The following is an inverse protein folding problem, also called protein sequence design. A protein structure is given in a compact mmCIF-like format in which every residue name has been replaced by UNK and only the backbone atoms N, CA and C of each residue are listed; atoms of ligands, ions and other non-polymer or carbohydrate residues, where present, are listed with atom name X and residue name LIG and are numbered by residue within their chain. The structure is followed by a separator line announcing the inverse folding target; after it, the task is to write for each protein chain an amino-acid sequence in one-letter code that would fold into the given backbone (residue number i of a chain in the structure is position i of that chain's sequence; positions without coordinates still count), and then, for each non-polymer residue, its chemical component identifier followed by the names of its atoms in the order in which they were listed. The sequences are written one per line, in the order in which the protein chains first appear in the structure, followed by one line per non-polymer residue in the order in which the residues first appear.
data_IF_892634450401
#
_entry.id   IF_892634450401
#
_cell.length_a   1.000
_cell.length_b   1.000
_cell.length_c   1.000
_cell.angle_alpha   90.00
_cell.angle_beta   90.00
_cell.angle_gamma   90.00
#
_symmetry.space_group_name_H-M   'P 1'
#
loop_
_entity.id
_entity.type
_entity.pdbx_description
1 polymer ?
#
# COMPACT_ATOMS: atom_id res chain seq x y z
N UNK A 1 -40.11 17.77 -14.60
CA UNK A 1 -38.82 16.63 -15.08
C UNK A 1 -39.70 16.23 -15.96
N UNK A 2 -38.64 16.57 -17.39
CA UNK A 2 -38.77 15.74 -18.33
C UNK A 2 -38.58 14.04 -18.25
N UNK A 3 -39.46 13.22 -18.78
CA UNK A 3 -39.29 11.84 -18.69
C UNK A 3 -37.41 11.13 -19.24
N UNK A 4 -37.26 12.58 -20.20
CA UNK A 4 -35.84 11.67 -20.41
C UNK A 4 -34.42 12.06 -19.49
N UNK A 5 -34.78 12.81 -18.17
CA UNK A 5 -33.76 13.22 -17.04
C UNK A 5 -33.57 12.16 -16.05
N UNK A 6 -35.21 11.66 -15.67
CA UNK A 6 -35.00 10.50 -15.42
C UNK A 6 -34.20 9.16 -16.10
N UNK A 7 -34.52 8.99 -17.15
CA UNK A 7 -34.03 8.12 -17.99
C UNK A 7 -32.33 8.11 -17.94
N UNK A 8 -31.94 9.34 -18.11
CA UNK A 8 -30.31 9.83 -17.80
C UNK A 8 -30.03 9.44 -16.56
N UNK A 9 -30.93 9.95 -15.69
CA UNK A 9 -29.86 9.55 -14.05
C UNK A 9 -30.01 8.20 -13.70
N UNK A 10 -31.20 7.29 -14.36
CA UNK A 10 -30.97 6.14 -14.26
C UNK A 10 -29.70 5.19 -14.71
N UNK A 11 -29.66 5.54 -16.26
CA UNK A 11 -28.47 5.41 -17.06
C UNK A 11 -27.05 5.97 -16.51
N UNK A 12 -26.65 6.92 -15.42
CA UNK A 12 -25.93 7.52 -15.33
C UNK A 12 -25.02 6.99 -13.52
N UNK A 13 -25.48 6.13 -13.33
CA UNK A 13 -26.17 5.53 -11.80
C UNK A 13 -25.37 4.17 -11.48
N UNK A 14 -25.14 3.28 -12.62
CA UNK A 14 -24.34 2.31 -13.23
C UNK A 14 -23.06 2.98 -13.15
N UNK A 15 -22.62 3.97 -14.09
CA UNK A 15 -21.96 4.44 -14.85
C UNK A 15 -21.17 5.47 -13.81
N UNK A 16 -21.41 5.82 -13.23
CA UNK A 16 -20.79 7.05 -11.97
C UNK A 16 -19.24 6.59 -11.99
N UNK A 17 -18.75 5.27 -11.25
CA UNK A 17 -17.50 5.09 -10.65
C UNK A 17 -16.81 5.33 -11.88
N UNK A 18 -17.21 5.55 -13.26
CA UNK A 18 -16.36 5.30 -14.52
C UNK A 18 -16.53 6.71 -14.99
N UNK A 19 -17.31 7.76 -14.71
CA UNK A 19 -17.48 9.23 -15.20
C UNK A 19 -16.24 9.61 -15.04
N UNK A 20 -15.81 10.62 -16.25
CA UNK A 20 -14.72 11.37 -16.25
C UNK A 20 -14.66 12.24 -15.21
N UNK A 21 -13.05 12.40 -14.52
CA UNK A 21 -12.48 13.09 -13.12
C UNK A 21 -13.00 11.84 -12.31
N UNK A 22 -13.85 11.17 -11.88
CA UNK A 22 -14.58 10.10 -10.79
C UNK A 22 -13.19 9.49 -10.11
N UNK A 23 -12.35 9.09 -11.13
CA UNK A 23 -10.79 8.50 -11.07
C UNK A 23 -10.52 9.14 -9.68
N UNK A 24 -9.55 10.39 -10.18
CA UNK A 24 -9.24 11.33 -9.71
C UNK A 24 -9.76 11.86 -8.25
N UNK A 25 -10.75 11.89 -8.34
CA UNK A 25 -11.55 12.69 -6.87
C UNK A 25 -11.50 10.78 -5.94
N UNK A 26 -11.34 9.85 -6.69
CA UNK A 26 -11.94 8.00 -5.82
C UNK A 26 -10.15 8.28 -5.04
N UNK A 27 -9.18 8.65 -5.81
CA UNK A 27 -7.74 8.50 -5.79
C UNK A 27 -7.41 9.65 -4.79
N UNK A 28 -7.47 11.22 -4.66
CA UNK A 28 -7.37 11.79 -4.02
C UNK A 28 -7.98 12.32 -2.56
N UNK A 29 -9.38 11.31 -2.59
CA UNK A 29 -10.09 11.07 -1.63
C UNK A 29 -9.50 10.13 -0.54
N UNK A 30 -9.14 9.11 -1.09
CA UNK A 30 -8.41 7.91 -0.57
C UNK A 30 -6.83 8.19 0.17
N UNK A 31 -5.98 8.96 -0.67
CA UNK A 31 -4.69 10.21 -0.57
C UNK A 31 -5.53 10.81 1.25
N UNK A 32 -6.36 11.76 0.90
CA UNK A 32 -6.48 12.53 1.48
C UNK A 32 -6.83 11.58 2.98
N UNK A 33 -7.83 10.74 3.16
CA UNK A 33 -7.90 9.96 4.26
C UNK A 33 -7.49 8.99 4.79
N UNK A 34 -5.98 8.66 4.38
CA UNK A 34 -4.55 7.72 4.67
C UNK A 34 -4.03 9.05 5.82
N UNK A 35 -3.88 10.12 4.81
CA UNK A 35 -3.19 10.96 5.68
C UNK A 35 -4.03 11.53 6.69
N UNK A 36 -5.22 12.01 6.70
CA UNK A 36 -5.72 12.06 8.40
C UNK A 36 -5.74 11.19 9.19
N UNK A 37 -5.40 9.47 8.92
CA UNK A 37 -5.44 8.60 10.01
C UNK A 37 -3.86 8.89 10.03
N UNK A 38 -2.94 9.35 9.31
CA UNK A 38 -1.82 9.09 9.60
C UNK A 38 -0.95 10.47 10.63
N UNK A 39 -1.90 11.95 10.62
CA UNK A 39 -1.77 12.86 11.17
C UNK A 39 -2.21 12.06 12.87
N UNK A 40 -3.18 11.65 12.88
CA UNK A 40 -4.35 11.05 14.47
C UNK A 40 -3.09 10.40 14.98
N UNK A 41 -3.18 9.17 14.07
CA UNK A 41 -2.15 8.09 14.76
C UNK A 41 -0.77 8.18 14.75
N UNK A 42 -0.16 9.24 14.26
CA UNK A 42 1.63 9.23 14.73
C UNK A 42 1.62 8.95 15.59
N UNK A 43 1.54 8.73 16.97
CA UNK A 43 1.94 8.24 18.36
C UNK A 43 2.33 7.11 18.50
N UNK A 44 0.82 6.03 17.78
CA UNK A 44 1.48 4.71 17.83
C UNK A 44 1.86 4.12 16.38
N UNK A 45 2.66 4.79 15.59
CA UNK A 45 3.18 4.00 14.53
C UNK A 45 4.12 3.52 15.57
N UNK A 46 4.29 2.15 14.97
CA UNK A 46 5.44 1.46 15.38
C UNK A 46 6.39 0.71 14.66
N UNK A 47 8.04 0.68 14.10
CA UNK A 47 8.37 -0.02 12.98
C UNK A 47 7.51 -1.23 12.10
N UNK A 48 7.18 -1.91 12.76
CA UNK A 48 6.41 -2.83 12.18
C UNK A 48 5.36 -3.22 11.89
N UNK A 49 4.68 -2.31 12.33
CA UNK A 49 3.22 -1.54 10.90
C UNK A 49 2.95 -1.15 9.60
N UNK A 50 4.87 -0.89 9.58
CA UNK A 50 5.10 -0.68 7.75
C UNK A 50 4.27 -1.93 6.79
N UNK A 51 4.84 -3.15 7.46
CA UNK A 51 3.93 -4.10 6.38
C UNK A 51 2.73 -4.90 6.49
N UNK A 52 2.30 -4.00 7.99
CA UNK A 52 0.59 -4.70 8.24
C UNK A 52 -0.24 -3.69 6.86
N UNK A 53 -1.11 -4.09 6.51
CA UNK A 53 -2.09 -4.00 5.70
C UNK A 53 -3.28 -3.15 5.90
N UNK A 54 -3.37 -2.32 5.04
CA UNK A 54 -5.17 -1.82 4.51
C UNK A 54 -5.97 -2.10 3.75
N UNK A 55 -7.01 -1.82 4.05
CA UNK A 55 -7.96 -2.84 3.22
C UNK A 55 -8.71 -1.69 2.27
N UNK A 56 -9.32 -1.71 0.98
CA UNK A 56 -10.31 -1.13 0.89
C UNK A 56 -11.29 -1.86 0.32
N UNK A 57 -12.68 -1.63 0.28
CA UNK A 57 -13.75 -2.29 -0.15
C UNK A 57 -14.15 -1.56 -1.35
N UNK A 58 -14.41 -2.53 -2.42
CA UNK A 58 -15.37 -1.75 -3.67
C UNK A 58 -16.40 -3.22 -4.67
N UNK A 59 -17.41 -3.00 -5.38
CA UNK A 59 -17.71 -3.24 -6.17
C UNK A 59 -17.20 -3.37 -8.04
N UNK A 60 -17.39 -4.33 -8.78
CA UNK A 60 -17.39 -4.57 -10.01
C UNK A 60 -18.51 -3.76 -11.24
N UNK A 61 -18.59 -2.71 -11.14
CA UNK A 61 -20.21 -2.06 -11.89
C UNK A 61 -19.98 -2.73 -13.53
N UNK A 62 -21.05 -2.75 -13.81
CA UNK A 62 -21.48 -3.30 -15.50
C UNK A 62 -19.95 -2.25 -16.46
N UNK A 63 -19.51 -1.22 -15.87
CA UNK A 63 -18.86 -0.66 -16.90
C UNK A 63 -17.45 -1.20 -16.91
N UNK A 64 -17.10 -1.63 -15.39
CA UNK A 64 -15.88 -2.65 -15.90
C UNK A 64 -15.99 -3.66 -15.85
N UNK A 65 -16.75 -4.46 -16.58
CA UNK A 65 -17.13 -5.63 -17.50
C UNK A 65 -16.34 -5.67 -18.67
N UNK A 66 -16.01 -6.42 -19.21
CA UNK A 66 -15.51 -7.20 -20.64
C UNK A 66 -16.94 -7.92 -21.13
N UNK A 67 -16.48 -8.31 -22.37
CA UNK A 67 -17.22 -9.46 -22.71
C UNK A 67 -17.72 -10.44 -22.42
N UNK A 68 -17.01 -11.19 -21.57
CA UNK A 68 -17.36 -12.51 -20.57
C UNK A 68 -18.14 -12.09 -19.74
N UNK A 69 -18.64 -10.88 -19.39
CA UNK A 69 -19.61 -10.37 -17.91
C UNK A 69 -18.76 -10.85 -17.11
N UNK A 70 -17.09 -10.54 -17.23
CA UNK A 70 -16.44 -10.21 -16.00
C UNK A 70 -15.75 -9.36 -15.91
N UNK A 71 -14.60 -8.80 -14.57
CA UNK A 71 -14.51 -7.63 -14.36
C UNK A 71 -13.42 -7.58 -15.65
N UNK A 72 -12.92 -6.54 -16.22
CA UNK A 72 -11.63 -6.80 -16.96
C UNK A 72 -10.65 -6.13 -16.24
N UNK A 73 -9.71 -7.62 -16.91
CA UNK A 73 -8.23 -7.45 -16.27
C UNK A 73 -7.50 -5.51 -16.30
N UNK A 74 -7.70 -4.64 -17.74
CA UNK A 74 -7.21 -3.51 -17.20
C UNK A 74 -8.01 -2.43 -15.96
N UNK A 75 -9.57 -3.00 -15.53
CA UNK A 75 -9.65 -2.46 -14.59
C UNK A 75 -9.77 -2.73 -13.24
N UNK A 76 -8.54 -3.62 -13.44
CA UNK A 76 -7.68 -4.08 -11.82
C UNK A 76 -7.36 -2.66 -11.14
N UNK A 77 -6.55 -2.18 -12.30
CA UNK A 77 -5.37 -1.08 -11.85
C UNK A 77 -6.07 0.28 -11.59
N UNK A 78 -7.30 0.28 -11.65
CA UNK A 78 -8.17 1.53 -11.04
C UNK A 78 -8.31 1.63 -10.00
N UNK A 79 -8.63 0.28 -9.51
CA UNK A 79 -8.93 0.05 -7.80
C UNK A 79 -7.67 -0.49 -7.01
N UNK A 80 -6.67 -0.60 -7.84
CA UNK A 80 -5.55 -0.83 -7.27
C UNK A 80 -4.86 0.73 -7.12
N UNK A 81 -4.91 1.48 -7.80
CA UNK A 81 -4.02 3.13 -7.47
C UNK A 81 -4.80 3.71 -6.07
N UNK A 82 -6.23 3.42 -5.92
CA UNK A 82 -7.00 4.18 -4.98
C UNK A 82 -6.59 3.39 -3.67
N UNK A 83 -6.25 1.95 -3.51
CA UNK A 83 -5.63 1.12 -2.80
C UNK A 83 -4.26 1.63 -2.24
N UNK A 84 -3.50 1.96 -3.11
CA UNK A 84 -2.40 1.98 -2.89
C UNK A 84 -1.93 3.22 -2.15
N UNK A 85 -2.73 4.24 -2.97
CA UNK A 85 -3.38 5.98 -2.99
C UNK A 85 -3.26 5.89 -0.97
N UNK A 86 -4.31 5.18 -0.85
CA UNK A 86 -5.05 4.98 0.84
C UNK A 86 -3.89 4.50 1.58
N UNK A 87 -3.29 3.44 1.26
CA UNK A 87 -1.93 3.46 2.39
C UNK A 87 -1.15 4.52 2.23
N UNK A 88 -0.46 4.65 1.16
CA UNK A 88 0.53 5.40 1.25
C UNK A 88 0.16 7.24 2.09
N UNK A 89 -0.82 7.53 2.04
CA UNK A 89 -1.20 8.55 3.00
C UNK A 89 -1.13 7.82 4.23
N UNK A 90 -1.59 6.90 4.86
CA UNK A 90 -1.20 6.15 6.05
C UNK A 90 -0.07 6.19 6.47
N UNK A 91 0.91 5.53 5.85
CA UNK A 91 1.87 5.06 5.94
C UNK A 91 2.87 6.58 5.74
N UNK A 92 3.07 7.16 4.31
CA UNK A 92 3.60 8.05 3.96
C UNK A 92 3.55 9.16 3.52
N UNK A 93 2.10 9.82 4.32
CA UNK A 93 1.34 11.08 4.49
C UNK A 93 2.94 12.37 4.45
N UNK A 94 3.64 12.31 5.41
CA UNK A 94 4.57 13.46 5.47
C UNK A 94 5.36 13.67 4.37
N UNK A 95 5.36 12.48 3.60
CA UNK A 95 6.34 12.61 2.02
C UNK A 95 5.54 13.90 1.07
N UNK A 96 4.43 13.53 0.79
CA UNK A 96 3.45 14.58 -0.32
C UNK A 96 3.25 15.84 0.59
N UNK A 97 3.32 16.07 1.91
CA UNK A 97 2.96 17.46 2.31
C UNK A 97 3.83 18.04 3.07
N UNK A 98 5.03 17.75 4.23
CA UNK A 98 6.33 18.35 4.41
C UNK A 98 7.71 17.86 3.45
N UNK A 99 7.81 16.81 3.05
CA UNK A 99 8.79 16.45 2.41
C UNK A 99 9.42 16.22 3.47
N UNK A 100 10.95 15.66 2.59
CA UNK A 100 12.16 15.24 3.03
C UNK A 100 13.06 16.59 3.29
N UNK A 101 13.17 17.20 4.13
CA UNK A 101 14.39 18.74 4.32
C UNK A 101 13.39 19.43 3.79
N UNK A 102 12.26 19.94 3.58
CA UNK A 102 11.05 20.74 3.19
C UNK A 102 10.90 20.72 1.81
N UNK A 103 11.06 19.62 0.97
CA UNK A 103 11.07 19.24 -0.17
C UNK A 103 10.26 18.37 -0.49
N UNK A 104 9.36 18.08 -1.46
CA UNK A 104 8.04 17.12 -1.18
C UNK A 104 8.78 15.62 -2.12
N UNK A 105 8.40 14.93 -1.82
CA UNK A 105 8.23 13.53 -1.98
C UNK A 105 7.71 13.13 -2.98
N UNK A 106 7.65 12.41 -4.36
CA UNK A 106 6.12 11.93 -4.80
C UNK A 106 6.62 10.20 -4.96
N UNK A 107 5.60 9.43 -5.14
CA UNK A 107 5.99 8.10 -5.58
C UNK A 107 5.56 8.01 -6.76
N UNK A 108 6.33 7.59 -7.46
CA UNK A 108 6.00 6.69 -9.02
C UNK A 108 6.17 5.52 -9.08
N UNK A 109 5.10 5.43 -9.59
CA UNK A 109 5.04 3.37 -10.25
C UNK A 109 6.36 3.57 -11.12
N UNK A 110 7.09 2.39 -10.82
CA UNK A 110 8.13 2.05 -12.02
C UNK A 110 7.45 0.94 -12.58
N UNK A 111 6.91 -0.05 -11.96
CA UNK A 111 6.29 -1.69 -12.74
C UNK A 111 5.09 -1.36 -11.77
N UNK A 112 4.10 -2.57 -12.57
CA UNK A 112 2.94 -3.04 -12.14
C UNK A 112 2.63 -4.92 -12.56
N UNK A 113 2.85 -5.59 -11.87
CA UNK A 113 2.52 -6.67 -12.35
C UNK A 113 1.41 -7.32 -11.79
N UNK A 114 0.56 -8.20 -12.31
CA UNK A 114 -1.05 -8.32 -11.74
C UNK A 114 -1.17 -9.76 -12.48
N UNK A 115 -1.04 -10.38 -11.61
CA UNK A 115 -1.61 -12.59 -11.74
C UNK A 115 -3.19 -12.37 -11.03
N UNK A 116 -4.16 -13.14 -11.80
CA UNK A 116 -5.54 -13.33 -12.48
C UNK A 116 -5.94 -14.97 -11.89
N UNK A 117 -6.22 -15.01 -10.59
CA UNK A 117 -6.63 -16.42 -10.09
C UNK A 117 -7.42 -16.85 -10.38
N UNK A 118 -8.87 -16.17 -10.14
CA UNK A 118 -10.44 -15.54 -10.24
C UNK A 118 -11.26 -14.70 -10.66
N UNK A 119 -11.88 -15.04 -11.68
CA UNK A 119 -13.05 -13.68 -11.81
C UNK A 119 -13.41 -13.24 -10.52
N UNK A 120 -13.39 -11.85 -11.21
CA UNK A 120 -14.79 -11.18 -10.69
C UNK A 120 -15.52 -10.82 -11.51
N UNK A 121 -16.76 -11.36 -10.69
CA UNK A 121 -17.97 -11.26 -11.57
C UNK A 121 -18.56 -9.43 -11.22
N UNK A 122 -19.49 -9.42 -12.44
CA UNK A 122 -20.33 -8.01 -12.25
C UNK A 122 -21.41 -7.76 -11.05
N UNK A 123 -21.22 -6.56 -10.15
CA UNK A 123 -21.28 -6.36 -9.03
C UNK A 123 -20.52 -7.11 -7.80
N UNK A 124 -19.91 -7.71 -7.69
CA UNK A 124 -19.44 -8.52 -6.87
C UNK A 124 -18.83 -7.36 -6.20
N UNK A 125 -19.00 -7.64 -4.85
CA UNK A 125 -18.29 -6.89 -3.68
C UNK A 125 -16.90 -7.92 -3.85
N UNK A 126 -15.79 -7.22 -2.97
CA UNK A 126 -14.09 -7.51 -3.01
C UNK A 126 -13.85 -6.50 -2.06
N UNK A 127 -12.73 -7.17 -1.61
CA UNK A 127 -11.67 -6.06 -0.70
C UNK A 127 -10.35 -6.03 -1.81
N UNK A 128 -9.84 -4.98 -1.69
CA UNK A 128 -8.20 -5.06 -1.77
C UNK A 128 -7.49 -5.35 -0.84
N UNK A 129 -6.56 -6.06 -0.07
CA UNK A 129 -6.06 -5.78 0.95
C UNK A 129 -4.36 -5.25 0.80
N UNK A 130 -3.40 -4.17 0.64
CA UNK A 130 -2.66 -3.39 0.32
C UNK A 130 -1.71 -3.42 1.09
N UNK A 131 -0.44 -3.45 1.14
CA UNK A 131 0.67 -3.50 2.19
C UNK A 131 1.90 -3.10 1.30
N UNK A 132 3.12 -2.92 2.13
CA UNK A 132 4.67 -2.59 1.39
C UNK A 132 4.75 -4.10 2.08
N UNK A 133 5.49 -4.52 1.33
CA UNK A 133 5.93 -5.83 1.66
C UNK A 133 7.50 -6.34 1.77
N UNK A 134 8.07 -5.23 1.05
CA UNK A 134 9.53 -5.41 1.09
C UNK A 134 10.19 -3.49 0.57
N UNK A 135 11.11 -3.98 0.67
CA UNK A 135 11.97 -2.44 -0.54
C UNK A 135 13.60 -3.06 -0.13
N UNK A 136 14.38 -2.60 -1.33
CA UNK A 136 15.44 -2.42 -1.98
C UNK A 136 16.35 -1.07 -1.78
N UNK A 137 17.27 -0.50 -2.21
CA UNK A 137 17.69 0.75 -2.20
C UNK A 137 17.31 1.71 -3.03
N UNK A 138 16.58 1.26 -3.88
CA UNK A 138 16.01 1.83 -5.28
C UNK A 138 14.36 2.34 -4.86
N UNK A 139 13.79 1.04 -4.69
CA UNK A 139 12.38 0.52 -5.02
C UNK A 139 11.73 0.17 -3.60
N UNK A 140 10.42 0.78 -3.55
CA UNK A 140 9.64 0.05 -2.34
C UNK A 140 8.09 -0.85 -3.24
N UNK A 141 8.01 -2.07 -2.94
CA UNK A 141 7.45 -3.35 -3.38
C UNK A 141 5.91 -2.82 -2.51
N UNK A 142 4.94 -2.85 -2.83
CA UNK A 142 3.78 -2.84 -2.83
C UNK A 142 3.16 -4.13 -3.02
N UNK A 143 2.21 -5.09 -2.25
CA UNK A 143 1.54 -6.16 -2.79
C UNK A 143 -0.05 -6.09 -2.29
N UNK A 144 -0.92 -6.06 -3.37
CA UNK A 144 -2.45 -5.85 -3.46
C UNK A 144 -2.81 -7.68 -3.58
N UNK A 145 -3.97 -7.65 -2.73
CA UNK A 145 -4.63 -8.69 -2.99
C UNK A 145 -5.92 -8.30 -3.25
N UNK A 146 -6.29 -9.14 -4.19
CA UNK A 146 -7.81 -8.60 -4.68
C UNK A 146 -8.64 -9.94 -3.94
N UNK A 147 -9.73 -9.80 -2.61
CA UNK A 147 -10.03 -10.85 -1.97
C UNK A 147 -11.34 -10.89 -2.05
N UNK A 148 -11.76 -12.39 -2.13
CA UNK A 148 -13.68 -12.21 -2.20
C UNK A 148 -13.98 -11.48 -0.80
N UNK A 149 -15.03 -10.55 -1.08
CA UNK A 149 -15.96 -10.39 0.58
C UNK A 149 -16.12 -11.47 1.30
N UNK A 150 -15.79 -12.05 1.97
CA UNK A 150 -16.43 -12.80 3.23
C UNK A 150 -17.02 -12.12 4.15
N UNK A 151 -18.31 -13.21 5.05
CA UNK A 151 -18.86 -12.65 6.21
C UNK A 151 -18.02 -12.60 7.46
N UNK A 152 -16.81 -12.60 7.60
CA UNK A 152 -16.05 -12.96 8.74
C UNK A 152 -15.87 -10.67 8.95
N UNK A 153 -15.53 -10.41 10.24
CA UNK A 153 -15.42 -9.11 10.59
C UNK A 153 -14.12 -8.90 9.78
N UNK A 154 -13.79 -7.89 9.75
CA UNK A 154 -12.35 -7.37 9.81
C UNK A 154 -11.37 -7.37 10.82
N UNK A 155 -9.94 -7.44 10.36
CA UNK A 155 -9.26 -7.96 12.14
C UNK A 155 -9.83 -5.96 12.98
N UNK A 156 -8.55 -6.15 13.83
CA UNK A 156 -8.71 -4.95 14.39
C UNK A 156 -7.74 -3.79 14.00
N UNK A 157 -8.39 -2.45 13.71
CA UNK A 157 -7.68 -1.55 13.19
C UNK A 157 -6.76 -1.04 14.54
N UNK A 158 -5.74 -1.18 14.01
CA UNK A 158 -4.77 -0.76 15.36
C UNK A 158 -4.41 0.57 15.66
N UNK A 159 -4.68 1.55 14.18
CA UNK A 159 -4.72 3.15 14.01
C UNK A 159 -5.58 3.68 14.79
N UNK A 160 -6.74 2.23 15.00
CA UNK A 160 -8.46 3.14 15.54
C UNK A 160 -8.36 2.89 16.91
N UNK A 161 -7.75 2.15 17.47
CA UNK A 161 -7.89 1.56 18.56
C UNK A 161 -7.22 2.53 19.91
N UNK A 162 -6.17 3.10 19.16
CA UNK A 162 -5.72 3.96 19.78
C UNK A 162 -6.21 5.16 20.36
N UNK A 163 -7.24 5.79 19.27
CA UNK A 163 -7.86 6.92 18.84
C UNK A 163 -8.78 7.21 19.79
N UNK A 164 -9.18 6.89 20.67
CA UNK A 164 -10.24 6.74 21.62
C UNK A 164 -11.70 6.28 21.19
N UNK A 165 -11.81 5.71 19.89
CA UNK A 165 -13.31 4.91 19.67
C UNK A 165 -12.67 3.87 20.52
N UNK A 166 -13.39 3.27 21.74
CA UNK A 166 -14.27 2.04 22.45
C UNK A 166 -14.99 2.10 21.42
N UNK A 167 -15.27 0.90 20.68
CA UNK A 167 -16.43 0.32 20.16
C UNK A 167 -16.91 -0.44 21.57
N UNK A 168 -17.94 0.15 22.15
CA UNK A 168 -19.26 -0.90 22.95
C UNK A 168 -19.32 -1.71 22.31
N UNK A 169 -18.57 -2.86 22.64
CA UNK A 169 -19.25 -3.95 21.73
C UNK A 169 -19.60 -4.72 23.94
N UNK A 170 -20.80 -4.33 23.94
CA UNK A 170 -22.02 -4.55 24.97
C UNK A 170 -22.69 -6.12 23.84
N UNK A 171 -22.08 -6.86 24.62
CA UNK A 171 -22.56 -8.78 24.33
C UNK A 171 -21.42 -9.57 24.15
N UNK A 172 -21.33 -10.36 25.44
CA UNK A 172 -20.34 -11.35 24.83
C UNK A 172 -20.80 -12.66 24.12
N UNK A 173 -20.99 -12.76 23.14
CA UNK A 173 -20.67 -13.83 22.03
C UNK A 173 -19.83 -14.05 21.32
N UNK A 174 -18.96 -14.35 21.12
CA UNK A 174 -18.29 -14.70 20.02
C UNK A 174 -18.92 -15.80 19.19
N UNK A 175 -19.60 -15.41 17.52
CA UNK A 175 -19.85 -16.72 17.52
C UNK A 175 -18.47 -17.04 16.68
N UNK A 176 -18.64 -18.37 17.08
CA UNK A 176 -17.50 -19.44 16.80
C UNK A 176 -17.88 -18.91 14.79
N UNK A 177 -16.22 -18.84 14.83
CA UNK A 177 -16.11 -18.37 13.23
C UNK A 177 -15.78 -19.58 12.59
N UNK A 178 -17.47 -19.76 11.30
CA UNK A 178 -16.77 -20.96 10.66
C UNK A 178 -15.30 -20.74 10.23
N UNK A 179 -14.40 -21.88 9.58
CA UNK A 179 -13.14 -22.19 9.35
C UNK A 179 -13.51 -21.28 7.68
N UNK A 180 -12.95 -19.88 7.40
CA UNK A 180 -12.43 -19.56 6.06
C UNK A 180 -11.99 -20.62 5.21
N UNK A 181 -12.85 -20.90 4.38
CA UNK A 181 -12.00 -21.88 2.65
C UNK A 181 -10.56 -21.09 2.48
N UNK A 182 -9.65 -21.80 2.86
CA UNK A 182 -8.21 -21.71 2.98
C UNK A 182 -7.76 -20.29 2.45
N UNK A 183 -7.58 -19.42 3.41
CA UNK A 183 -7.17 -18.27 2.75
C UNK A 183 -6.70 -17.67 1.36
N UNK A 184 -5.85 -18.83 0.78
CA UNK A 184 -5.65 -18.85 -0.63
C UNK A 184 -6.79 -18.87 -1.49
N UNK A 185 -8.18 -19.45 -0.80
CA UNK A 185 -8.97 -20.01 -2.09
C UNK A 185 -9.56 -18.23 -1.98
N UNK A 186 -9.69 -17.85 -1.88
CA UNK A 186 -10.23 -16.08 -0.98
C UNK A 186 -9.53 -15.08 -2.20
N UNK A 187 -8.09 -15.51 -2.67
CA UNK A 187 -7.94 -14.49 -3.33
C UNK A 187 -7.84 -14.41 -4.81
N UNK A 188 -8.94 -13.69 -5.69
CA UNK A 188 -9.24 -13.22 -6.87
C UNK A 188 -7.99 -13.12 -7.65
N UNK A 189 -7.40 -12.04 -7.32
CA UNK A 189 -6.14 -11.39 -7.71
C UNK A 189 -5.04 -11.19 -7.18
N UNK A 190 -3.51 -10.83 -7.40
CA UNK A 190 -2.61 -10.12 -6.90
C UNK A 190 -2.29 -9.72 -7.87
N UNK A 191 -1.41 -8.31 -7.14
CA UNK A 191 -0.77 -7.66 -7.71
C UNK A 191 0.67 -7.01 -7.45
N UNK A 192 1.62 -6.56 -7.70
CA UNK A 192 2.82 -6.52 -7.11
C UNK A 192 3.76 -5.46 -8.04
N UNK A 193 3.57 -4.14 -7.19
CA UNK A 193 3.78 -2.62 -7.47
C UNK A 193 5.49 -2.27 -7.14
N UNK A 194 5.93 -1.85 -7.76
CA UNK A 194 7.20 -1.64 -7.82
C UNK A 194 7.32 0.78 -7.31
N UNK A 195 7.55 1.27 -6.63
CA UNK A 195 7.48 2.46 -6.47
C UNK A 195 8.88 3.25 -6.21
N UNK A 196 9.14 4.20 -6.68
CA UNK A 196 10.50 5.08 -6.43
C UNK A 196 10.06 6.22 -5.67
N UNK A 197 10.85 6.31 -5.06
CA UNK A 197 10.20 8.05 -4.42
C UNK A 197 11.18 8.85 -5.13
N UNK A 198 10.83 10.47 -5.37
CA UNK A 198 11.14 11.00 -6.17
C UNK A 198 10.51 11.92 -5.48
N UNK A 199 11.89 12.72 -4.85
CA UNK A 199 12.18 14.74 -5.21
C UNK A 199 12.82 15.27 -5.92
N UNK A 200 11.50 15.99 -6.99
CA UNK A 200 12.12 16.21 -7.88
C UNK A 200 12.62 15.38 -9.17
N UNK A 201 13.63 15.52 -9.76
CA UNK A 201 14.33 14.75 -10.41
C UNK A 201 15.09 13.44 -9.58
N UNK A 202 15.50 13.59 -8.42
CA UNK A 202 16.24 12.97 -7.42
C UNK A 202 15.59 12.03 -7.01
N UNK A 203 16.45 10.47 -6.84
CA UNK A 203 15.70 9.07 -6.36
C UNK A 203 16.20 9.01 -5.15
N UNK A 204 15.01 9.34 -4.05
CA UNK A 204 15.36 9.23 -2.73
C UNK A 204 15.33 7.65 -2.25
N UNK A 205 16.40 6.96 -1.84
CA UNK A 205 16.41 5.44 -0.81
C UNK A 205 14.97 5.68 -0.40
N UNK A 206 14.02 3.84 -0.09
CA UNK A 206 13.23 4.16 0.90
C UNK A 206 13.33 4.34 1.81
N UNK A 207 14.79 3.46 2.45
CA UNK A 207 15.15 3.97 4.10
C UNK A 207 14.74 5.38 4.50
N UNK A 208 15.38 6.35 3.53
CA UNK A 208 14.95 7.66 4.14
C UNK A 208 13.15 8.20 3.82
N UNK A 209 12.78 7.71 2.84
CA UNK A 209 11.21 8.08 2.55
C UNK A 209 10.70 7.27 4.01
N UNK A 210 10.72 6.02 4.50
CA UNK A 210 10.11 5.84 5.76
C UNK A 210 10.66 6.51 6.96
N UNK A 211 12.00 6.55 7.07
CA UNK A 211 12.36 7.57 8.05
C UNK A 211 11.74 8.92 8.28
N UNK A 212 11.99 9.92 7.01
CA UNK A 212 10.93 10.60 7.19
C UNK A 212 9.40 10.90 7.43
N UNK A 213 8.93 9.86 7.39
CA UNK A 213 7.75 9.11 7.51
C UNK A 213 7.18 8.92 9.27
N UNK A 214 8.11 8.66 9.21
CA UNK A 214 7.95 8.70 11.48
C UNK A 214 7.99 7.06 11.67
N UNK A 215 8.85 5.97 10.54
CA UNK A 215 8.01 4.69 10.69
C UNK A 215 9.70 4.29 10.85
N UNK A 216 10.59 4.86 10.82
CA UNK A 216 11.91 4.47 11.32
C UNK A 216 13.04 5.33 11.98
N UNK A 217 13.68 5.17 12.71
CA UNK A 217 14.28 6.29 13.43
C UNK A 217 15.88 7.01 12.33
N UNK A 218 15.48 8.28 12.84
CA UNK A 218 16.30 9.16 12.23
C UNK A 218 17.72 9.22 12.49
N UNK A 219 18.03 9.10 13.80
CA UNK A 219 19.40 8.98 14.45
C UNK A 219 20.48 8.92 13.70
N UNK A 220 20.54 8.07 12.90
CA UNK A 220 21.85 7.35 11.54
C UNK A 220 21.79 7.54 10.09
N UNK A 221 20.65 8.74 10.12
CA UNK A 221 20.25 8.85 8.31
C UNK A 221 20.98 10.25 8.29
N UNK A 222 22.80 10.04 8.54
CA UNK A 222 23.77 11.49 7.74
C UNK A 222 23.37 11.41 6.19
N UNK A 223 22.16 11.83 6.18
CA UNK A 223 21.45 12.00 4.55
C UNK A 223 22.37 13.62 4.21
N UNK A 224 23.78 13.43 4.08
CA UNK A 224 24.47 14.56 3.53
C UNK A 224 24.60 14.56 2.04
N UNK A 225 24.49 15.61 1.35
CA UNK A 225 24.24 16.12 0.00
C UNK A 225 26.04 15.23 -1.01
N UNK A 226 25.45 14.54 -1.70
CA UNK A 226 26.85 14.03 -2.96
C UNK A 226 27.24 12.51 -2.52
N UNK A 227 27.70 11.75 -3.60
CA UNK A 227 27.80 12.45 -5.22
C UNK A 227 27.28 11.23 -6.28
N UNK A 228 27.04 12.04 -7.30
CA UNK A 228 27.30 11.29 -8.41
C UNK A 228 29.02 10.24 -8.86
N UNK A 229 28.65 8.88 -8.78
CA UNK A 229 30.04 8.16 -8.98
C UNK A 229 30.00 8.66 -10.34
N UNK A 230 31.23 9.30 -10.69
CA UNK A 230 32.00 9.19 -12.00
C UNK A 230 32.35 8.14 -12.09
N UNK A 231 33.04 7.68 -13.80
CA UNK A 231 33.61 5.83 -14.14
C UNK A 231 35.00 6.30 -13.50
N UNK A 232 35.63 5.53 -12.70
CA UNK A 232 37.23 4.95 -12.48
C UNK A 232 38.09 5.77 -13.74
N UNK A 233 38.78 6.67 -12.68
CA UNK A 233 40.54 6.48 -13.24
C UNK A 233 41.11 7.32 -11.78
N UNK A 234 42.20 6.47 -11.87
CA UNK A 234 43.62 6.84 -10.49
C UNK A 234 44.01 8.03 -10.30
N UNK A 235 43.96 8.04 -9.06
CA UNK A 235 45.67 8.23 -8.74
C UNK A 235 45.40 8.78 -7.13
N UNK A 236 46.62 8.44 -6.39
CA UNK A 236 47.07 8.46 -4.99
C UNK A 236 47.63 9.85 -4.72
N UNK A 237 47.20 10.63 -2.89
CA UNK A 237 47.61 10.72 -2.03
C UNK A 237 47.35 10.84 -0.89
N UNK A 238 48.10 10.32 -0.07
CA UNK A 238 46.98 9.51 1.24
C UNK A 238 46.93 10.74 2.62
N UNK A 239 45.98 10.32 3.07
CA UNK A 239 45.67 11.02 4.41
C UNK A 239 44.78 10.09 5.29
N UNK A 240 45.94 9.63 6.59
CA UNK A 240 45.74 8.33 7.34
C UNK A 240 44.19 9.00 8.26
N UNK A 241 43.00 8.07 8.06
CA UNK A 241 41.76 8.56 8.84
C UNK A 241 41.80 7.06 9.96
N UNK A 242 42.02 7.41 10.81
CA UNK A 242 41.81 6.60 12.04
C UNK A 242 40.59 5.12 11.96
N UNK A 243 40.62 3.85 11.71
CA UNK A 243 40.11 2.97 10.87
C UNK A 243 38.83 2.48 12.19
N UNK A 244 38.01 3.36 12.07
CA UNK A 244 36.79 2.60 12.82
C UNK A 244 35.34 2.81 11.54
N UNK A 245 35.35 2.00 10.65
CA UNK A 245 33.98 2.30 9.82
C UNK A 245 32.88 1.47 10.59
N UNK A 246 31.91 2.18 11.08
CA UNK A 246 30.97 2.13 11.97
C UNK A 246 29.56 1.32 10.95
N UNK A 247 29.81 0.28 10.92
CA UNK A 247 28.92 -0.44 10.17
C UNK A 247 27.17 0.12 9.86
N UNK A 248 26.81 -0.07 8.77
CA UNK A 248 25.29 0.87 8.40
C UNK A 248 24.73 0.04 8.20
N UNK A 249 25.02 -1.08 9.67
CA UNK A 249 23.55 -1.70 9.53
C UNK A 249 22.39 -1.54 11.13
N UNK A 250 22.63 -1.04 11.74
CA UNK A 250 21.83 -0.28 12.97
C UNK A 250 20.86 0.72 12.74
N UNK A 251 20.74 1.40 11.73
CA UNK A 251 19.34 1.89 11.49
C UNK A 251 17.90 1.42 11.22
N UNK A 252 17.70 -0.13 10.90
CA UNK A 252 16.47 -0.85 10.78
C UNK A 252 16.12 -2.15 12.09
N UNK A 253 15.36 -1.79 12.60
CA UNK A 253 14.95 -2.94 13.64
C UNK A 253 15.25 -4.21 13.37
N UNK A 254 15.45 -5.34 14.25
CA UNK A 254 16.28 -6.21 13.41
C UNK A 254 14.58 -7.27 13.05
N UNK A 255 13.69 -6.96 13.92
CA UNK A 255 12.80 -7.94 13.33
C UNK A 255 11.61 -6.91 11.49
N UNK A 256 11.89 -5.41 11.60
CA UNK A 256 12.04 -5.52 10.36
C UNK A 256 12.48 -5.57 9.49
N UNK A 257 14.22 -5.63 9.53
CA UNK A 257 15.25 -6.32 8.68
C UNK A 257 14.88 -7.44 8.38
N UNK A 258 14.54 -8.38 9.55
CA UNK A 258 14.10 -10.02 9.07
C UNK A 258 13.19 -10.31 7.78
N UNK A 259 11.80 -8.83 8.19
CA UNK A 259 10.55 -9.42 7.35
C UNK A 259 11.29 -8.35 6.15
N UNK A 260 11.89 -7.31 5.83
CA UNK A 260 12.53 -7.10 4.71
C UNK A 260 13.00 -7.90 3.64
N UNK A 261 14.32 -8.29 4.09
CA UNK A 261 15.05 -9.57 3.96
C UNK A 261 14.16 -10.60 3.43
N UNK A 262 13.47 -11.42 4.10
CA UNK A 262 12.52 -12.14 3.37
C UNK A 262 11.43 -12.30 2.70
N UNK A 263 10.92 -11.11 2.80
CA UNK A 263 9.88 -10.72 1.71
C UNK A 263 10.69 -10.08 0.10
N UNK A 264 12.00 -9.62 -0.06
CA UNK A 264 12.13 -8.83 -0.99
C UNK A 264 12.74 -10.35 -2.17
N UNK A 265 13.00 -11.53 -2.18
CA UNK A 265 13.02 -12.26 -3.46
C UNK A 265 11.25 -12.41 -3.86
N UNK A 266 10.65 -12.89 -2.71
CA UNK A 266 9.49 -13.10 -3.00
C UNK A 266 8.47 -12.00 -3.92
N UNK A 267 9.09 -10.55 -3.64
CA UNK A 267 8.23 -9.25 -4.29
C UNK A 267 9.34 -8.81 -6.02
N UNK A 268 10.04 -9.33 -5.86
CA UNK A 268 11.16 -9.45 -6.82
C UNK A 268 10.85 -10.86 -8.05
N UNK A 269 9.69 -11.79 -7.22
CA UNK A 269 9.06 -12.37 -8.32
C UNK A 269 10.17 -13.60 -8.95
N UNK A 270 11.11 -13.97 -7.60
CA UNK A 270 12.13 -14.83 -8.11
C UNK A 270 12.01 -16.32 -7.38
N UNK A 271 10.48 -16.15 -6.95
CA UNK A 271 9.92 -17.67 -6.90
C UNK A 271 8.64 -17.34 -7.38
N UNK A 272 8.30 -16.99 -8.05
CA UNK A 272 7.21 -16.93 -8.73
C UNK A 272 5.69 -16.34 -8.01
N UNK A 273 4.48 -16.49 -8.62
CA UNK A 273 3.45 -16.19 -8.23
C UNK A 273 3.15 -16.59 -7.24
N UNK A 274 3.10 -17.84 -6.80
CA UNK A 274 2.53 -18.73 -5.41
C UNK A 274 3.07 -18.61 -4.69
N UNK A 275 4.23 -17.55 -4.81
CA UNK A 275 4.99 -17.31 -3.15
C UNK A 275 4.53 -15.95 -2.93
N UNK A 276 3.88 -15.04 -4.09
CA UNK A 276 2.98 -13.61 -3.65
C UNK A 276 1.80 -14.48 -2.81
N UNK A 277 1.35 -15.36 -3.30
CA UNK A 277 0.02 -15.49 -2.94
C UNK A 277 -0.05 -16.08 -1.42
N UNK A 278 1.30 -16.68 -0.88
CA UNK A 278 1.61 -17.18 0.13
C UNK A 278 1.37 -16.03 1.02
N UNK A 279 1.99 -14.56 0.86
CA UNK A 279 1.85 -13.74 1.03
C UNK A 279 0.72 -12.98 2.07
N UNK A 280 -0.58 -13.61 1.43
CA UNK A 280 -1.53 -13.21 1.93
C UNK A 280 -1.95 -14.10 2.66
N UNK A 281 -1.82 -13.82 4.15
CA UNK A 281 -1.69 -15.01 5.16
C UNK A 281 -3.00 -14.25 6.59
N UNK A 282 -3.41 -14.81 7.45
CA UNK A 282 -4.26 -14.40 7.89
C UNK A 282 -3.76 -13.21 8.52
N UNK A 283 -4.08 -12.26 8.58
CA UNK A 283 -3.15 -10.92 9.36
C UNK A 283 -4.37 -10.56 10.89
N UNK A 284 -3.39 -10.55 12.01
CA UNK A 284 -4.11 -10.41 13.37
C UNK A 284 -4.93 -9.04 13.50
N UNK A 285 -4.03 -7.95 12.52
CA UNK A 285 -3.99 -6.72 12.08
C UNK A 285 -4.10 -5.71 10.87
N UNK A 286 -4.76 -4.79 11.04
CA UNK A 286 -5.06 -3.46 10.14
C UNK A 286 -4.58 -2.29 10.25
N UNK A 287 -4.01 -1.42 9.20
CA UNK A 287 -3.79 -0.27 9.52
C UNK A 287 -5.15 0.88 9.68
N UNK A 288 -5.96 0.01 8.91
CA UNK A 288 -7.27 0.92 8.42
C UNK A 288 -8.25 0.49 7.44
N UNK A 289 -9.55 1.00 7.31
CA UNK A 289 -10.26 0.55 5.96
C UNK A 289 -10.95 1.98 5.46
N UNK A 290 -11.12 1.37 3.56
CA UNK A 290 -11.61 2.19 3.12
C UNK A 290 -12.71 2.42 2.33
N UNK A 291 -13.77 2.73 2.94
CA UNK A 291 -14.85 2.49 1.72
C UNK A 291 -14.82 3.22 0.14
N UNK A 292 -14.62 2.70 -1.00
CA UNK A 292 -14.58 2.72 -2.54
C UNK A 292 -15.59 2.82 -3.22
N UNK A 293 -16.32 4.47 -3.02
CA UNK A 293 -17.07 4.61 -3.91
C UNK A 293 -17.33 3.80 -5.57
#
# INVERSE_FOLDING_TARGET
MDTWTWALGLLLIPILKNLPLIWHFRFFRALAAGMRIHRKAKPLFQPHHIFFPAVSTTRSPLTEGDFNLHKSNSTYFTDLDVSRAYLSGILLGPLFVTGLNGQRCNLIVGTVACSFRKEIKLYQAYETWTRIASWDNKWIYMVTHFVSRGTSALPPDVLALGAGKQTKNENGKFPQVSPFPTAERAVLASAVTQFVCKQGRKTVPPIHALAASGLLDHTHLGYQHGSLLPPSSSFNHGLQLDGRASEPETAIPANVEAMRRKNLPVVQLQGGWDKIHELFQHEDAILGSHNTI
#
